data_IF_042135514280
#
_entry.id   IF_042135514280
#
_cell.length_a   1.000
_cell.length_b   1.000
_cell.length_c   1.000
_cell.angle_alpha   90.00
_cell.angle_beta   90.00
_cell.angle_gamma   90.00
#
_symmetry.space_group_name_H-M   'P 1'
#
loop_
_entity.id
_entity.type
_entity.pdbx_description
1 polymer ?
#
# COMPACT_ATOMS: atom_id res chain seq x y z
N UNK A 1 -15.18 -16.50 20.57
CA UNK A 1 -15.37 -15.49 21.25
C UNK A 1 -14.57 -14.51 20.93
N UNK A 2 -14.18 -13.15 21.84
CA UNK A 2 -13.22 -12.22 21.81
C UNK A 2 -12.08 -12.82 22.04
N UNK A 3 -11.31 -12.11 21.60
CA UNK A 3 -9.57 -12.45 21.88
C UNK A 3 -9.64 -11.83 23.77
N UNK A 4 -8.45 -12.81 24.35
CA UNK A 4 -8.51 -12.92 26.04
C UNK A 4 -7.37 -12.53 26.13
N UNK A 5 -5.97 -12.15 25.43
CA UNK A 5 -4.63 -12.39 25.61
C UNK A 5 -3.91 -11.57 24.21
N UNK A 6 -2.90 -11.15 24.52
CA UNK A 6 -2.41 -10.56 22.98
C UNK A 6 -1.95 -11.47 22.02
N UNK A 7 -1.79 -13.16 22.35
CA UNK A 7 -1.55 -14.15 21.69
C UNK A 7 -3.00 -14.58 20.86
N UNK A 8 -4.08 -14.26 21.18
CA UNK A 8 -5.46 -14.75 21.23
C UNK A 8 -5.67 -13.45 19.89
N UNK A 9 -5.34 -12.43 20.46
CA UNK A 9 -5.35 -10.94 19.71
C UNK A 9 -4.92 -11.24 18.60
N UNK A 10 -3.39 -11.06 18.32
CA UNK A 10 -2.28 -11.67 17.19
C UNK A 10 -2.94 -12.25 16.21
N UNK A 11 -3.38 -13.61 16.95
CA UNK A 11 -4.23 -14.87 16.11
C UNK A 11 -5.36 -14.67 15.33
N UNK A 12 -6.10 -13.73 16.04
CA UNK A 12 -7.82 -13.66 15.26
C UNK A 12 -7.40 -12.82 14.45
N UNK A 13 -6.42 -11.88 14.23
CA UNK A 13 -5.88 -10.18 13.17
C UNK A 13 -5.41 -11.56 12.20
N UNK A 14 -4.43 -12.47 12.34
CA UNK A 14 -3.59 -13.16 11.37
C UNK A 14 -4.84 -13.96 10.40
N UNK A 15 -5.87 -14.37 11.46
CA UNK A 15 -7.03 -15.28 10.81
C UNK A 15 -7.61 -14.70 9.86
N UNK A 16 -8.05 -13.68 10.21
CA UNK A 16 -9.00 -12.62 9.75
C UNK A 16 -7.99 -12.22 8.10
N UNK A 17 -6.99 -11.85 8.34
CA UNK A 17 -6.20 -11.33 7.58
C UNK A 17 -5.91 -12.20 6.24
N UNK A 18 -5.75 -13.79 6.78
CA UNK A 18 -6.17 -15.20 5.69
C UNK A 18 -7.16 -15.15 5.03
N UNK A 19 -8.33 -15.07 5.95
CA UNK A 19 -9.87 -14.76 4.94
C UNK A 19 -10.13 -14.18 4.28
N UNK A 20 -9.17 -12.77 4.33
CA UNK A 20 -10.04 -11.49 3.28
C UNK A 20 -8.67 -11.69 2.04
N UNK A 21 -7.75 -12.19 2.44
CA UNK A 21 -6.67 -12.81 1.30
C UNK A 21 -7.29 -13.75 0.53
N UNK A 22 -8.25 -15.27 1.01
CA UNK A 22 -8.80 -16.05 0.00
C UNK A 22 -9.91 -15.89 -0.34
N UNK A 23 -10.47 -14.61 -0.17
CA UNK A 23 -11.85 -13.82 -1.13
C UNK A 23 -11.36 -13.12 -2.07
N UNK A 24 -9.84 -12.89 -1.76
CA UNK A 24 -9.48 -11.38 -2.29
C UNK A 24 -8.12 -12.15 -3.48
N UNK A 25 -8.87 -12.61 -4.59
CA UNK A 25 -7.28 -12.87 -5.70
C UNK A 25 -6.73 -11.56 -6.35
N UNK A 26 -6.10 -10.94 -5.62
CA UNK A 26 -5.62 -9.47 -5.56
C UNK A 26 -4.31 -9.46 -6.25
N UNK A 27 -3.51 -8.34 -5.82
CA UNK A 27 -2.87 -8.01 -6.09
C UNK A 27 -1.83 -7.31 -4.90
N UNK A 28 -2.54 -6.74 -4.09
CA UNK A 28 -2.05 -6.68 -2.75
C UNK A 28 -3.17 -6.61 -1.61
N UNK A 29 -2.73 -6.87 -0.22
CA UNK A 29 -3.58 -6.75 1.01
C UNK A 29 -3.44 -6.07 2.03
N UNK A 30 -3.39 -4.75 2.23
CA UNK A 30 -2.82 -4.16 3.43
C UNK A 30 -3.46 -4.27 4.76
N UNK A 31 -2.65 -4.81 5.83
CA UNK A 31 -3.56 -4.63 7.43
C UNK A 31 -4.20 -2.98 8.26
N UNK A 32 -3.16 -2.09 7.73
CA UNK A 32 -3.67 -0.43 8.37
C UNK A 32 -3.14 -0.83 9.42
N UNK A 33 -3.38 0.12 10.70
CA UNK A 33 -1.97 0.51 11.35
C UNK A 33 -2.95 -0.31 13.14
N UNK A 34 -2.36 -1.65 12.65
CA UNK A 34 -2.79 -3.15 13.71
C UNK A 34 -1.56 -2.72 15.62
N UNK A 35 -0.64 -2.02 15.00
CA UNK A 35 0.42 -1.94 16.24
C UNK A 35 -0.22 -1.12 17.60
N UNK A 36 -1.03 0.02 17.01
CA UNK A 36 -1.48 0.86 17.63
C UNK A 36 -2.66 0.35 18.35
N UNK A 37 -3.69 -0.86 17.67
CA UNK A 37 -4.86 -1.44 18.39
C UNK A 37 -3.75 -2.65 19.09
N UNK A 38 -3.39 -3.14 18.29
CA UNK A 38 -2.67 -4.63 19.16
C UNK A 38 -2.06 -3.87 20.75
N UNK A 39 -1.43 -2.81 20.80
CA UNK A 39 -1.06 -2.59 21.96
C UNK A 39 -1.98 -2.13 23.50
N UNK A 40 -2.63 -2.08 22.71
CA UNK A 40 -4.43 -2.28 24.12
C UNK A 40 -4.15 -4.20 25.08
N UNK A 41 -3.56 -4.73 23.94
CA UNK A 41 -3.66 -6.01 24.38
C UNK A 41 -2.24 -6.42 25.21
N UNK A 42 -1.52 -5.52 24.53
CA UNK A 42 0.18 -5.61 25.21
C UNK A 42 0.65 -4.97 26.38
N UNK A 43 -0.16 -3.96 26.67
CA UNK A 43 -0.09 -3.04 27.88
C UNK A 43 -0.33 -3.62 29.02
N UNK A 44 -1.98 -4.53 28.87
CA UNK A 44 -2.63 -5.17 29.90
C UNK A 44 -1.63 -6.55 30.34
N UNK A 45 -1.44 -7.40 29.11
CA UNK A 45 -1.08 -8.24 29.17
C UNK A 45 1.01 -7.85 30.05
N UNK A 46 1.41 -7.10 29.74
CA UNK A 46 2.60 -6.96 30.66
C UNK A 46 2.60 -6.22 31.67
N UNK A 47 1.30 -5.22 32.05
CA UNK A 47 0.88 -5.25 33.05
C UNK A 47 0.51 -6.36 34.35
N UNK A 48 -0.11 -7.40 34.07
CA UNK A 48 -0.45 -8.05 34.87
C UNK A 48 0.54 -9.52 34.61
N UNK A 49 1.66 -9.39 34.32
CA UNK A 49 2.76 -10.33 34.38
C UNK A 49 2.49 -11.55 33.40
N UNK A 50 1.59 -11.72 32.23
CA UNK A 50 1.47 -12.33 31.38
C UNK A 50 2.33 -12.74 30.61
N UNK A 51 2.58 -11.46 30.00
CA UNK A 51 4.27 -11.47 29.07
C UNK A 51 5.65 -10.52 29.64
N UNK A 52 6.32 -10.55 29.53
CA UNK A 52 7.82 -9.56 29.26
C UNK A 52 7.70 -8.60 28.18
N UNK A 53 9.09 -7.59 28.28
CA UNK A 53 9.32 -7.13 27.08
C UNK A 53 9.64 -7.70 25.89
N UNK A 54 10.64 -9.27 26.35
CA UNK A 54 10.80 -10.19 25.72
C UNK A 54 9.86 -10.93 24.69
N UNK A 55 8.94 -11.93 25.53
CA UNK A 55 7.52 -12.07 24.94
C UNK A 55 7.21 -11.74 23.71
N UNK A 56 6.85 -10.26 24.27
CA UNK A 56 6.05 -8.91 23.29
C UNK A 56 6.76 -8.84 22.10
N UNK A 57 7.87 -8.78 22.18
CA UNK A 57 8.69 -8.71 20.90
C UNK A 57 8.88 -9.78 19.89
N UNK A 58 8.74 -11.02 20.77
CA UNK A 58 8.80 -12.31 20.13
C UNK A 58 7.40 -12.56 19.50
N UNK A 59 6.10 -12.05 20.04
CA UNK A 59 5.11 -12.25 19.21
C UNK A 59 4.68 -11.49 17.71
N UNK A 60 5.78 -10.27 17.98
CA UNK A 60 5.67 -9.65 16.77
C UNK A 60 6.51 -10.08 15.98
N UNK A 61 7.90 -10.66 16.11
CA UNK A 61 8.37 -11.19 14.88
C UNK A 61 7.60 -12.47 14.70
N UNK A 62 7.20 -13.12 15.50
CA UNK A 62 6.30 -14.19 14.94
C UNK A 62 5.29 -13.97 14.06
N UNK A 63 4.60 -12.50 14.11
CA UNK A 63 3.43 -12.61 13.54
C UNK A 63 3.82 -12.00 12.43
N UNK A 64 5.12 -11.07 12.37
CA UNK A 64 5.70 -10.91 10.83
C UNK A 64 6.54 -11.85 10.20
N UNK A 65 6.62 -12.85 10.59
CA UNK A 65 7.26 -14.03 9.88
C UNK A 65 5.98 -14.39 9.37
N UNK A 66 5.05 -15.06 9.85
CA UNK A 66 3.90 -15.64 9.38
C UNK A 66 3.21 -14.25 7.94
N UNK A 67 3.03 -13.11 7.98
CA UNK A 67 2.94 -12.35 6.89
C UNK A 67 3.74 -12.17 5.79
N UNK A 68 4.99 -12.71 6.01
CA UNK A 68 5.89 -13.05 4.92
C UNK A 68 5.88 -14.23 4.57
N UNK A 69 5.25 -15.19 5.01
CA UNK A 69 4.83 -16.56 4.56
C UNK A 69 3.25 -16.75 3.54
N UNK A 70 2.62 -15.75 4.28
CA UNK A 70 0.83 -15.49 3.59
C UNK A 70 1.53 -15.20 1.95
N UNK A 71 0.12 -15.92 1.35
CA UNK A 71 0.27 -15.85 -0.41
C UNK A 71 -1.06 -15.76 -0.79
N UNK A 72 -1.27 -15.34 -1.67
CA UNK A 72 -2.81 -15.11 -2.64
C UNK A 72 -2.57 -16.62 -3.70
N UNK A 73 -3.63 -17.01 -3.34
CA UNK A 73 -4.16 -17.68 -4.24
C UNK A 73 -4.89 -17.62 -5.65
N UNK A 74 -3.96 -17.38 -6.30
CA UNK A 74 -3.93 -16.79 -7.75
C UNK A 74 -3.90 -17.74 -9.10
N UNK A 75 -5.18 -17.33 -9.85
CA UNK A 75 -5.11 -18.52 -10.98
C UNK A 75 -3.47 -17.85 -11.65
N UNK A 76 -3.00 -19.28 -12.32
CA UNK A 76 -1.99 -19.68 -13.34
C UNK A 76 -1.71 -18.42 -14.18
N UNK A 77 -2.51 -18.33 -14.90
CA UNK A 77 -2.58 -16.45 -15.82
C UNK A 77 -2.28 -15.20 -15.45
N UNK A 78 -3.34 -15.28 -14.33
CA UNK A 78 -3.05 -14.17 -12.85
C UNK A 78 -1.76 -14.52 -12.54
N UNK A 79 -1.28 -15.07 -12.14
CA UNK A 79 -0.06 -15.37 -11.20
C UNK A 79 1.41 -14.49 -12.26
N UNK A 80 1.43 -15.04 -13.55
CA UNK A 80 2.30 -15.02 -14.63
C UNK A 80 2.21 -13.43 -14.51
N UNK A 81 1.50 -12.69 -14.04
CA UNK A 81 1.65 -11.22 -14.38
C UNK A 81 2.09 -10.80 -12.95
N UNK A 82 1.94 -11.45 -12.25
CA UNK A 82 2.76 -11.14 -10.66
C UNK A 82 3.70 -11.99 -9.94
N UNK A 83 4.11 -12.49 -11.18
CA UNK A 83 4.96 -13.92 -10.94
C UNK A 83 6.50 -12.83 -10.24
N UNK A 84 6.55 -13.49 -8.62
CA UNK A 84 8.13 -12.48 -8.36
C UNK A 84 7.93 -11.48 -7.18
N UNK A 85 6.33 -10.86 -7.39
CA UNK A 85 5.85 -9.77 -6.74
C UNK A 85 5.54 -10.22 -4.99
N UNK A 86 5.94 -9.57 -4.54
CA UNK A 86 5.55 -9.74 -3.02
C UNK A 86 3.92 -9.35 -2.86
N UNK A 87 3.38 -9.65 -1.58
CA UNK A 87 1.46 -9.26 -1.16
C UNK A 87 1.58 -8.10 -0.89
N UNK A 88 2.57 -7.28 -0.87
CA UNK A 88 2.10 -5.72 -0.80
C UNK A 88 1.52 -6.07 0.48
N UNK A 89 1.90 -6.39 1.43
CA UNK A 89 1.29 -6.29 2.89
C UNK A 89 1.66 -4.89 3.39
N UNK A 90 0.71 -3.86 3.70
CA UNK A 90 1.39 -2.81 3.88
C UNK A 90 0.91 -2.38 5.71
N UNK A 91 1.84 -2.33 6.81
CA UNK A 91 1.51 -1.87 7.91
C UNK A 91 1.75 -0.62 7.93
N UNK A 92 0.75 0.36 8.73
CA UNK A 92 1.11 2.21 8.68
C UNK A 92 1.65 1.60 10.00
N UNK A 93 2.39 2.53 11.04
CA UNK A 93 3.12 3.39 12.08
C UNK A 93 2.41 4.26 12.40
N UNK A 94 2.55 4.82 13.90
CA UNK A 94 2.50 6.44 14.05
C UNK A 94 1.37 7.23 13.36
N UNK A 95 1.66 8.38 12.88
CA UNK A 95 0.33 9.50 12.48
C UNK A 95 -0.22 9.68 13.91
N UNK A 96 -0.99 10.81 13.59
CA UNK A 96 -1.75 12.02 14.78
C UNK A 96 -3.39 11.79 14.31
N UNK A 97 -3.57 11.33 15.90
CA UNK A 97 -5.47 11.24 15.66
C UNK A 97 -5.69 12.97 15.32
N UNK A 98 -6.75 13.09 14.87
CA UNK A 98 -8.00 14.65 14.81
C UNK A 98 -7.92 15.35 15.59
N UNK A 99 -8.09 14.95 17.06
CA UNK A 99 -7.51 15.37 18.67
C UNK A 99 -6.41 15.53 19.16
N UNK A 100 -4.91 15.56 18.20
CA UNK A 100 -4.02 16.00 18.25
C UNK A 100 -2.83 14.69 19.10
N UNK A 101 -3.17 14.00 19.86
CA UNK A 101 -3.02 12.88 20.71
C UNK A 101 -2.08 11.83 19.34
N UNK A 102 -1.04 11.38 20.00
CA UNK A 102 -0.03 11.16 18.81
C UNK A 102 -0.33 9.27 18.78
N UNK A 103 -0.76 8.62 17.72
CA UNK A 103 -1.19 7.24 17.49
C UNK A 103 0.44 6.06 17.87
N UNK A 104 1.16 6.96 18.13
CA UNK A 104 2.52 6.07 17.56
C UNK A 104 2.29 5.35 19.47
N UNK A 105 2.59 3.98 19.65
CA UNK A 105 2.82 3.19 21.06
C UNK A 105 4.15 2.57 21.04
N UNK A 106 4.31 1.85 22.33
CA UNK A 106 5.45 0.80 22.23
C UNK A 106 5.25 -0.32 21.46
N UNK A 107 4.32 -0.86 20.98
CA UNK A 107 3.91 -1.40 20.08
C UNK A 107 4.45 -1.36 18.42
N UNK A 108 4.32 -0.04 18.06
CA UNK A 108 4.97 0.90 17.07
C UNK A 108 6.43 0.94 17.04
N UNK A 109 6.94 0.64 18.03
CA UNK A 109 8.78 0.40 17.93
C UNK A 109 8.79 -1.07 17.81
N UNK A 110 7.97 -1.57 18.86
CA UNK A 110 8.37 -3.45 18.50
C UNK A 110 8.09 -3.67 17.32
N UNK A 111 7.50 -3.33 15.98
CA UNK A 111 6.99 -3.30 15.14
C UNK A 111 8.42 -3.03 14.13
N UNK A 112 8.76 -1.67 13.94
CA UNK A 112 9.77 -1.37 13.64
C UNK A 112 11.43 -2.00 13.92
N UNK A 113 10.93 -2.41 15.11
CA UNK A 113 12.72 -3.40 15.67
C UNK A 113 12.53 -5.10 15.40
N UNK A 114 11.20 -5.39 14.54
CA UNK A 114 11.32 -6.64 14.22
C UNK A 114 12.66 -6.59 12.44
N UNK A 115 12.62 -5.63 11.63
CA UNK A 115 13.48 -5.36 10.71
C UNK A 115 14.70 -5.69 11.64
N UNK A 116 15.67 -5.63 12.61
CA UNK A 116 16.83 -5.47 13.45
C UNK A 116 17.11 -7.43 14.03
N UNK A 117 15.51 -7.63 14.35
CA UNK A 117 15.20 -8.99 14.86
C UNK A 117 15.76 -10.17 13.24
N UNK A 118 14.40 -9.97 12.13
CA UNK A 118 14.46 -10.49 11.16
C UNK A 118 15.13 -10.37 10.03
N UNK A 119 15.73 -8.92 9.87
CA UNK A 119 16.28 -8.67 8.76
C UNK A 119 15.67 -7.47 7.74
N UNK A 120 15.86 -6.74 6.83
CA UNK A 120 15.11 -5.84 5.79
C UNK A 120 14.49 -7.52 5.21
N UNK A 121 13.01 -6.58 4.59
CA UNK A 121 11.63 -7.42 3.82
C UNK A 121 11.49 -6.41 2.90
N UNK A 122 10.89 -6.90 1.85
CA UNK A 122 9.40 -6.09 1.12
C UNK A 122 8.56 -6.29 2.08
N UNK A 123 8.36 -7.45 2.92
CA UNK A 123 6.90 -7.37 3.18
C UNK A 123 7.63 -7.67 5.15
N UNK A 124 6.24 -6.97 5.95
CA UNK A 124 5.33 -6.36 5.51
C UNK A 124 5.95 -4.92 5.52
N UNK A 125 5.26 -4.08 4.36
CA UNK A 125 5.80 -3.19 3.88
C UNK A 125 5.30 -1.85 4.89
N UNK A 126 6.51 -1.42 5.81
CA UNK A 126 6.09 -0.64 7.08
C UNK A 126 6.20 0.57 6.46
N UNK A 127 5.30 1.36 6.61
CA UNK A 127 4.76 2.64 6.70
C UNK A 127 4.58 3.35 7.75
N UNK A 128 5.59 4.38 7.82
CA UNK A 128 5.54 5.57 8.80
C UNK A 128 4.52 6.71 8.44
N UNK A 129 3.43 6.95 8.96
CA UNK A 129 2.85 8.06 8.87
C UNK A 129 3.22 9.43 9.52
N UNK A 130 4.12 10.32 8.49
CA UNK A 130 4.63 11.12 9.45
C UNK A 130 4.14 12.59 9.79
N UNK A 131 4.21 13.09 10.74
CA UNK A 131 4.12 14.06 10.97
C UNK A 131 5.05 15.15 11.97
N UNK A 132 5.19 16.11 12.12
CA UNK A 132 6.20 17.17 12.71
C UNK A 132 5.48 17.32 14.29
N UNK A 133 4.64 16.89 14.44
CA UNK A 133 4.18 16.24 15.77
C UNK A 133 4.27 15.34 16.70
N UNK A 134 4.72 14.26 15.75
CA UNK A 134 5.40 12.73 16.67
C UNK A 134 6.25 13.06 17.84
N UNK A 135 6.59 12.43 18.43
CA UNK A 135 7.08 12.14 19.34
C UNK A 135 8.67 12.03 18.97
N UNK A 136 9.52 13.40 19.49
CA UNK A 136 10.84 12.95 19.03
C UNK A 136 12.11 11.91 19.24
N UNK A 137 11.57 10.76 20.06
CA UNK A 137 11.91 9.34 20.26
C UNK A 137 11.59 8.80 19.24
N UNK A 138 10.33 8.88 18.88
CA UNK A 138 9.92 7.60 17.59
C UNK A 138 10.55 8.14 16.45
N UNK A 139 10.60 9.77 15.96
CA UNK A 139 11.20 9.68 14.81
C UNK A 139 12.45 9.52 14.86
N UNK A 140 13.58 9.90 15.62
CA UNK A 140 14.90 9.54 15.58
C UNK A 140 14.90 8.01 15.67
N UNK A 141 14.23 7.35 16.37
CA UNK A 141 14.42 5.93 16.44
C UNK A 141 14.08 5.53 14.70
N UNK A 142 12.86 5.47 14.02
CA UNK A 142 12.11 5.09 12.62
C UNK A 142 13.64 5.66 12.12
N UNK A 143 14.28 6.60 11.93
CA UNK A 143 14.86 7.22 10.90
C UNK A 143 16.16 6.57 11.12
N UNK A 144 17.41 6.17 12.10
CA UNK A 144 17.96 5.53 12.40
C UNK A 144 17.82 3.96 11.77
N UNK A 145 16.63 3.01 12.17
CA UNK A 145 15.75 2.32 11.10
C UNK A 145 16.08 1.83 10.08
N UNK A 146 15.55 3.01 9.37
CA UNK A 146 15.18 3.20 8.30
C UNK A 146 17.24 3.64 7.58
N UNK A 147 18.00 4.29 8.10
CA UNK A 147 19.18 4.54 7.58
C UNK A 147 20.00 2.81 7.77
N UNK A 148 19.62 1.74 8.72
CA UNK A 148 20.22 0.85 9.01
C UNK A 148 20.13 -0.40 7.96
N UNK A 149 18.38 -0.02 7.83
CA UNK A 149 17.40 -1.44 7.43
C UNK A 149 16.89 -0.81 6.06
N UNK A 150 17.14 0.25 5.65
CA UNK A 150 16.65 0.62 4.24
C UNK A 150 15.30 -0.23 3.78
N UNK A 151 14.28 -0.10 4.74
CA UNK A 151 13.17 -0.88 4.57
C UNK A 151 11.75 -0.23 5.35
N UNK A 152 11.95 1.15 5.48
CA UNK A 152 10.73 1.71 5.69
C UNK A 152 10.27 3.05 4.82
N UNK A 153 9.02 2.87 4.64
CA UNK A 153 8.00 4.13 3.72
C UNK A 153 8.11 5.08 4.73
N UNK A 154 7.87 5.91 4.14
CA UNK A 154 6.80 7.46 4.94
C UNK A 154 6.01 7.94 3.58
N UNK A 155 5.22 8.41 4.30
CA UNK A 155 3.80 9.21 3.86
C UNK A 155 3.68 10.72 5.22
N UNK A 156 3.23 11.75 4.61
CA UNK A 156 2.69 12.69 4.94
C UNK A 156 1.67 13.20 5.99
N UNK A 157 1.53 12.36 6.76
CA UNK A 157 0.16 12.74 7.91
C UNK A 157 -0.44 14.20 7.91
N UNK A 158 0.79 14.97 8.06
CA UNK A 158 -0.03 16.02 7.90
C UNK A 158 -0.73 16.54 6.58
N UNK A 159 0.04 16.11 5.16
CA UNK A 159 -1.26 16.18 4.65
C UNK A 159 -2.25 15.35 4.48
N UNK A 160 -2.17 14.22 4.35
CA UNK A 160 -2.91 13.23 4.31
C UNK A 160 -4.40 13.45 5.57
N UNK A 161 -3.96 13.25 6.78
CA UNK A 161 -4.99 13.38 7.79
C UNK A 161 -6.70 14.48 7.58
N UNK A 162 -5.88 15.50 7.10
CA UNK A 162 -7.12 16.28 6.69
C UNK A 162 -8.29 16.12 5.57
N UNK A 163 -7.77 15.09 4.68
CA UNK A 163 -8.75 14.33 4.09
C UNK A 163 -8.96 13.34 4.65
N UNK A 164 -8.39 12.34 5.10
CA UNK A 164 -8.98 10.99 4.99
C UNK A 164 -9.43 10.61 6.56
N UNK A 165 -9.25 11.26 7.71
CA UNK A 165 -9.49 12.20 9.23
C UNK A 165 -8.50 11.12 9.54
N UNK A 166 -8.03 10.08 10.73
CA UNK A 166 -6.85 9.84 11.56
C UNK A 166 -7.21 8.12 11.40
N UNK A 167 -8.34 7.50 10.87
CA UNK A 167 -8.82 6.31 10.49
C UNK A 167 -8.14 5.76 9.16
N UNK A 168 -7.19 5.83 8.71
CA UNK A 168 -6.94 5.61 7.24
C UNK A 168 -5.70 4.74 7.33
N UNK A 169 -5.02 3.92 6.35
CA UNK A 169 -3.95 3.31 6.03
C UNK A 169 -4.13 3.61 4.70
N UNK A 170 -2.22 2.72 4.44
CA UNK A 170 -1.60 3.06 2.98
C UNK A 170 -1.78 1.44 2.55
N UNK A 171 -3.00 1.43 1.50
CA UNK A 171 -2.70 0.15 0.89
C UNK A 171 -1.71 -0.15 -0.16
N UNK A 172 -0.97 -1.12 -0.43
CA UNK A 172 -0.05 -1.37 -1.40
C UNK A 172 1.19 -0.76 -1.31
N UNK A 173 1.72 0.38 -1.86
CA UNK A 173 3.01 0.54 -2.08
C UNK A 173 2.38 2.30 -1.01
N UNK A 174 1.19 3.08 -1.78
CA UNK A 174 1.38 4.04 -1.72
C UNK A 174 -0.29 5.14 -1.41
N UNK A 175 -1.16 3.84 -1.84
CA UNK A 175 -2.40 4.37 -1.83
C UNK A 175 -3.18 4.55 -0.44
N UNK A 176 -3.44 6.16 -0.35
CA UNK A 176 -4.50 6.08 0.92
C UNK A 176 -5.57 6.00 0.78
N UNK A 177 -6.32 5.20 2.00
CA UNK A 177 -7.77 4.41 2.11
C UNK A 177 -8.62 4.70 3.49
N UNK A 178 -9.43 4.87 3.45
CA UNK A 178 -10.33 4.91 4.72
C UNK A 178 -10.47 3.86 5.24
N UNK A 179 -9.86 2.87 6.61
CA UNK A 179 -9.97 1.46 6.93
C UNK A 179 -11.55 1.44 6.90
N UNK A 180 -11.79 0.26 6.14
CA UNK A 180 -12.97 -0.45 6.45
C UNK A 180 -13.96 0.55 5.83
N UNK A 181 -13.97 1.51 4.75
CA UNK A 181 -15.17 2.67 4.16
C UNK A 181 -14.02 2.57 2.89
N UNK A 182 -13.19 2.13 2.36
CA UNK A 182 -12.66 2.69 1.33
C UNK A 182 -12.26 1.74 0.45
N UNK A 183 -11.56 0.94 -0.59
CA UNK A 183 -10.65 0.08 -1.07
C UNK A 183 -9.87 0.57 -1.86
N UNK A 184 -8.90 -0.06 -2.27
CA UNK A 184 -8.46 0.31 -3.65
C UNK A 184 -8.61 -0.61 -4.61
N UNK A 185 -8.88 0.39 -5.75
CA UNK A 185 -9.43 -0.31 -6.63
C UNK A 185 -7.94 -0.42 -8.37
N UNK A 186 -7.97 -1.69 -8.55
CA UNK A 186 -6.30 -1.74 -9.51
C UNK A 186 -7.05 -2.03 -10.77
N UNK A 187 -7.94 -0.69 -11.36
CA UNK A 187 -8.51 -0.96 -12.74
C UNK A 187 -7.78 -0.41 -14.02
N UNK A 188 -6.88 0.04 -13.99
CA UNK A 188 -6.16 0.58 -15.05
C UNK A 188 -4.92 1.21 -14.58
N UNK A 189 -3.79 1.14 -15.13
CA UNK A 189 -2.28 2.03 -15.06
C UNK A 189 -1.99 2.72 -16.22
N UNK A 190 -1.43 4.26 -16.41
CA UNK A 190 -0.58 4.61 -17.42
C UNK A 190 0.61 4.68 -17.27
N UNK A 191 1.50 3.88 -18.40
CA UNK A 191 2.33 4.31 -18.87
C UNK A 191 3.00 5.81 -19.13
N UNK A 192 3.68 6.69 -18.41
CA UNK A 192 3.67 7.91 -18.85
C UNK A 192 5.10 7.85 -20.14
N UNK A 193 6.16 7.05 -19.60
CA UNK A 193 6.95 6.82 -20.50
C UNK A 193 6.87 6.39 -22.06
N UNK A 194 5.87 5.73 -22.08
CA UNK A 194 5.60 4.92 -23.36
C UNK A 194 4.26 6.33 -23.85
N UNK A 195 3.66 6.87 -23.21
CA UNK A 195 3.12 8.19 -23.49
C UNK A 195 4.63 9.39 -24.20
N UNK A 196 5.21 9.42 -23.96
CA UNK A 196 6.50 10.28 -24.52
C UNK A 196 6.73 9.80 -25.63
N UNK A 197 7.02 8.43 -25.65
CA UNK A 197 7.37 7.76 -26.65
C UNK A 197 6.86 8.02 -28.02
N UNK A 198 5.35 7.50 -27.60
CA UNK A 198 4.43 7.82 -28.53
C UNK A 198 4.49 8.94 -29.39
N UNK A 199 3.95 10.28 -28.33
CA UNK A 199 4.29 11.68 -28.57
C UNK A 199 5.31 12.22 -29.60
N UNK A 200 6.59 11.56 -29.32
CA UNK A 200 8.12 11.34 -30.10
C UNK A 200 7.83 10.57 -31.37
N UNK A 201 7.10 9.49 -31.57
CA UNK A 201 6.84 9.11 -32.52
C UNK A 201 5.83 8.98 -33.65
N UNK A 202 4.80 10.13 -33.42
CA UNK A 202 3.64 10.80 -34.12
C UNK A 202 2.28 9.73 -34.00
N UNK A 203 2.30 9.38 -32.84
CA UNK A 203 1.23 8.25 -32.24
C UNK A 203 1.23 6.72 -32.26
N UNK A 204 2.53 6.45 -33.11
CA UNK A 204 2.59 4.94 -33.38
C UNK A 204 3.62 4.16 -32.64
N UNK A 205 3.04 3.07 -31.94
CA UNK A 205 3.80 2.09 -30.69
C UNK A 205 5.02 2.05 -31.40
N UNK A 206 6.19 1.91 -30.63
CA UNK A 206 7.66 1.64 -31.38
C UNK A 206 7.96 0.65 -31.76
N UNK A 207 7.63 -0.51 -31.52
CA UNK A 207 7.82 -2.13 -31.08
C UNK A 207 6.58 -3.08 -32.44
N UNK A 208 5.42 -2.24 -32.87
CA UNK A 208 4.54 -2.98 -33.35
C UNK A 208 3.97 -1.65 -34.69
N UNK A 209 4.65 -0.93 -34.53
CA UNK A 209 4.89 0.38 -35.89
C UNK A 209 3.36 0.86 -35.78
N UNK A 210 1.97 0.38 -35.28
CA UNK A 210 0.85 0.52 -35.69
C UNK A 210 0.61 1.94 -34.92
N UNK A 211 -0.95 2.46 -35.56
CA UNK A 211 -1.19 3.83 -34.86
C UNK A 211 -2.12 3.58 -33.66
N UNK A 212 -1.62 4.39 -32.37
CA UNK A 212 -2.23 4.13 -31.63
C UNK A 212 -2.87 5.34 -30.77
N UNK A 213 -2.01 6.32 -31.23
CA UNK A 213 -2.10 7.97 -30.16
C UNK A 213 -2.58 8.58 -31.19
N UNK A 214 -3.06 9.98 -30.94
CA UNK A 214 -3.58 10.93 -32.32
C UNK A 214 -2.20 10.94 -33.02
N UNK A 215 -2.57 11.16 -34.30
CA UNK A 215 -1.50 10.92 -35.70
C UNK A 215 -0.57 12.68 -36.02
N UNK A 216 0.48 12.57 -36.13
CA UNK A 216 1.29 13.55 -36.52
C UNK A 216 2.44 13.52 -36.62
N UNK A 217 3.32 14.39 -37.57
CA UNK A 217 4.46 14.17 -37.90
C UNK A 217 5.30 13.84 -36.69
N UNK A 218 6.23 12.68 -36.42
CA UNK A 218 7.45 12.53 -35.85
C UNK A 218 8.02 13.66 -35.74
N UNK A 219 8.63 13.42 -34.40
CA UNK A 219 9.68 14.75 -34.10
C UNK A 219 11.34 14.47 -34.90
N UNK A 220 11.36 15.22 -35.70
CA UNK A 220 12.83 15.42 -36.62
C UNK A 220 14.00 16.04 -35.85
N UNK A 221 13.74 16.30 -34.69
CA UNK A 221 14.79 16.79 -34.62
C UNK A 221 15.97 16.24 -34.18
N UNK A 222 17.09 17.10 -34.05
CA UNK A 222 18.49 16.31 -33.62
C UNK A 222 18.63 15.84 -32.31
N UNK A 223 18.34 16.94 -31.15
CA UNK A 223 18.21 16.98 -30.01
C UNK A 223 16.83 16.82 -30.09
N UNK A 224 16.62 16.38 -28.48
CA UNK A 224 14.98 16.84 -27.82
C UNK A 224 15.01 18.03 -26.87
N UNK A 225 14.35 18.81 -27.63
CA UNK A 225 14.34 20.31 -27.12
C UNK A 225 12.94 20.49 -26.24
N UNK A 226 12.89 20.71 -24.60
CA UNK A 226 12.73 20.49 -23.59
C UNK A 226 10.91 20.94 -24.35
N UNK A 227 11.43 21.87 -24.24
CA UNK A 227 9.61 22.90 -24.93
C UNK A 227 8.85 22.16 -26.00
N UNK A 228 9.54 22.11 -26.57
CA UNK A 228 9.19 21.11 -28.02
C UNK A 228 8.58 19.52 -27.41
N UNK A 229 8.99 19.23 -26.87
CA UNK A 229 8.65 17.76 -26.21
C UNK A 229 7.75 17.63 -25.19
N UNK A 230 7.41 19.28 -24.76
CA UNK A 230 6.44 19.41 -24.17
C UNK A 230 5.12 19.23 -24.49
N UNK A 231 5.03 20.53 -25.69
CA UNK A 231 4.11 20.95 -26.32
C UNK A 231 3.61 19.40 -27.31
N UNK A 232 4.42 18.78 -27.41
CA UNK A 232 3.79 17.50 -28.21
C UNK A 232 2.74 16.52 -27.41
N UNK A 233 3.51 16.09 -25.60
CA UNK A 233 3.01 15.57 -24.94
C UNK A 233 1.71 16.46 -24.25
N UNK A 234 1.40 18.19 -24.75
CA UNK A 234 0.18 18.10 -24.35
C UNK A 234 -0.97 17.87 -24.83
N UNK A 235 -1.01 17.43 -26.86
CA UNK A 235 -1.80 16.94 -27.74
C UNK A 235 -2.09 15.29 -26.84
N UNK A 236 -1.48 14.91 -26.31
CA UNK A 236 -1.30 13.43 -25.69
C UNK A 236 -1.56 13.33 -24.34
N UNK A 237 -1.83 14.06 -23.17
CA UNK A 237 -2.48 14.41 -22.09
C UNK A 237 -4.02 14.30 -22.26
N UNK A 238 -4.73 14.99 -22.73
CA UNK A 238 -6.20 14.62 -22.68
C UNK A 238 -6.56 13.66 -23.30
N UNK A 239 -5.60 13.07 -24.35
CA UNK A 239 -5.68 11.81 -25.59
C UNK A 239 -6.29 10.52 -23.78
N UNK A 240 -4.89 10.93 -23.70
CA UNK A 240 -4.55 9.63 -22.26
C UNK A 240 -5.80 9.81 -21.18
N UNK A 241 -5.94 10.93 -20.62
CA UNK A 241 -7.19 10.62 -19.88
C UNK A 241 -8.04 10.43 -19.86
N UNK A 242 -8.65 11.00 -21.26
CA UNK A 242 -9.78 10.08 -21.66
C UNK A 242 -9.90 9.01 -21.81
N UNK A 243 -8.64 8.04 -22.56
CA UNK A 243 -8.67 6.67 -22.59
C UNK A 243 -8.70 6.09 -21.38
N UNK A 244 -8.08 6.81 -20.23
CA UNK A 244 -7.91 6.21 -19.08
C UNK A 244 -9.37 6.08 -18.37
N UNK A 245 -10.12 7.37 -18.04
CA UNK A 245 -11.43 7.21 -17.88
C UNK A 245 -12.43 6.70 -18.57
N UNK A 246 -11.98 6.19 -19.32
CA UNK A 246 -13.35 5.38 -20.50
C UNK A 246 -13.23 3.70 -19.91
N UNK A 247 -11.73 3.34 -19.98
CA UNK A 247 -10.85 1.91 -19.65
C UNK A 247 -11.69 1.96 -18.14
N UNK A 248 -11.92 2.83 -17.39
CA UNK A 248 -12.03 2.57 -16.25
C UNK A 248 -13.23 2.22 -15.57
N UNK A 249 -14.45 3.01 -16.60
CA UNK A 249 -15.76 3.47 -16.69
C UNK A 249 -16.52 1.76 -17.34
N UNK A 250 -15.63 1.69 -18.35
CA UNK A 250 -15.98 -0.22 -18.44
C UNK A 250 -15.37 -1.15 -17.69
N UNK A 251 -14.41 -1.09 -16.93
CA UNK A 251 -13.77 -2.07 -15.93
C UNK A 251 -15.50 -1.82 -14.87
N UNK A 252 -15.59 -0.85 -13.99
CA UNK A 252 -16.90 -0.95 -13.18
C UNK A 252 -18.07 -1.09 -14.36
N UNK A 253 -18.58 -1.11 -15.31
CA UNK A 253 -20.12 -1.68 -15.70
C UNK A 253 -19.67 -3.01 -15.77
N UNK A 254 -18.29 -3.62 -16.21
CA UNK A 254 -18.40 -5.06 -16.09
C UNK A 254 -18.28 -5.46 -14.96
N UNK A 255 -17.32 -4.84 -13.75
CA UNK A 255 -17.66 -5.25 -12.22
C UNK A 255 -19.20 -5.29 -11.68
N UNK A 256 -20.05 -4.00 -12.17
CA UNK A 256 -21.30 -4.49 -11.43
C UNK A 256 -22.60 -5.23 -12.40
N UNK A 257 -22.13 -5.20 -13.34
CA UNK A 257 -22.51 -6.12 -14.14
C UNK A 257 -22.21 -7.73 -13.92
N UNK A 258 -21.29 -8.25 -14.22
CA UNK A 258 -20.96 -9.66 -14.12
C UNK A 258 -20.19 -10.11 -12.53
N UNK A 259 -19.87 -9.11 -11.85
CA UNK A 259 -19.41 -9.73 -10.61
C UNK A 259 -19.45 -8.48 -9.45
N UNK A 260 -20.82 -8.80 -9.22
CA UNK A 260 -21.60 -7.63 -8.44
C UNK A 260 -21.40 -7.87 -7.21
N UNK A 261 -21.54 -9.01 -6.91
CA UNK A 261 -21.74 -9.86 -5.17
C UNK A 261 -20.35 -9.74 -5.14
N UNK A 262 -19.06 -10.02 -5.41
CA UNK A 262 -17.72 -9.89 -5.39
C UNK A 262 -17.48 -8.27 -4.99
N UNK A 263 -17.82 -7.58 -5.75
CA UNK A 263 -18.06 -5.90 -5.74
C UNK A 263 -18.60 -5.53 -4.65
N UNK A 264 -19.54 -6.23 -4.05
CA UNK A 264 -19.98 -5.33 -2.90
C UNK A 264 -19.70 -6.22 -1.34
N UNK A 265 -19.23 -7.55 -1.11
CA UNK A 265 -18.63 -8.18 -0.47
C UNK A 265 -16.75 -7.28 -0.31
N UNK A 266 -16.11 -7.00 -1.46
CA UNK A 266 -14.86 -5.67 -1.47
C UNK A 266 -15.10 -4.81 -0.27
N UNK A 267 -16.45 -3.96 -0.38
CA UNK A 267 -16.76 -2.76 -0.17
C UNK A 267 -16.96 -2.90 1.16
N UNK A 268 -17.36 -3.91 1.76
CA UNK A 268 -17.76 -4.48 3.07
C UNK A 268 -16.21 -4.97 4.17
N UNK A 269 -15.24 -5.27 2.93
CA UNK A 269 -14.12 -5.29 3.71
C UNK A 269 -13.11 -4.48 3.87
#
# INVERSE_FOLDING_TARGET
KPAQDTKEAIQWLYFGYLGAIKEQNGAAMSLGRTSTFLDIYFERDLKNGVLDEAGAQELFDDFVMKLRMARHLRTPAYNELFAGDPMWITEALGGMGEDGRTLVTKSSYRMLHTLYNLGSSAEPNLTVLWSGSLPDAFKRFAAKVSCDTDAIQYENDDLMRPIYGDDYAIACCVSAMKVGKQMQFFGARANLAKLLLMSLNGGKDEKTGLQVGPEHEPYAGEYLEYDKVLELMDVYRPWLAKTYVNTMNIIHYMHDKYAYEKTQMALHD
#
